data_IF_305678252821
#
_entry.id   IF_305678252821
#
_cell.length_a   1.000
_cell.length_b   1.000
_cell.length_c   1.000
_cell.angle_alpha   90.00
_cell.angle_beta   90.00
_cell.angle_gamma   90.00
#
_symmetry.space_group_name_H-M   'P 1'
#
loop_
_entity.id
_entity.type
_entity.pdbx_description
1 polymer ?
#
# COMPACT_ATOMS: atom_id res chain seq x y z
N UNK A 1 20.94 0.55 2.83
CA UNK A 1 19.82 0.00 1.77
C UNK A 1 18.83 -0.19 3.06
N UNK A 2 17.67 0.48 2.38
CA UNK A 2 16.03 0.39 3.09
C UNK A 2 15.16 0.21 2.03
N UNK A 3 14.21 -1.51 2.62
CA UNK A 3 13.18 -2.03 1.80
C UNK A 3 12.16 -2.12 3.23
N UNK A 4 11.07 -1.94 2.06
CA UNK A 4 9.50 -1.66 2.57
C UNK A 4 8.75 -3.15 1.89
N UNK A 5 8.35 -3.90 3.05
CA UNK A 5 7.32 -5.18 2.25
C UNK A 5 6.39 -5.02 2.87
N UNK A 6 4.95 -4.92 1.92
CA UNK A 6 3.86 -4.72 2.15
C UNK A 6 2.99 -6.12 2.11
N UNK A 7 2.47 -6.76 3.04
CA UNK A 7 1.30 -7.75 2.90
C UNK A 7 0.43 -7.75 1.71
N UNK A 8 0.79 -8.69 0.86
CA UNK A 8 0.16 -9.59 -0.43
C UNK A 8 -1.69 -8.97 0.14
N UNK A 9 -2.55 -9.33 -0.90
CA UNK A 9 -3.98 -9.29 -1.09
C UNK A 9 -4.57 -10.38 -0.49
N UNK A 10 -3.80 -11.28 -0.32
CA UNK A 10 -4.47 -13.16 0.78
C UNK A 10 -3.95 -12.70 1.87
N UNK A 11 -2.77 -11.92 2.79
CA UNK A 11 -2.35 -11.82 3.84
C UNK A 11 -1.47 -12.86 3.71
N UNK A 12 -1.10 -13.68 3.22
CA UNK A 12 -0.51 -15.09 3.30
C UNK A 12 1.22 -14.63 2.72
N UNK A 13 1.51 -13.72 2.44
CA UNK A 13 2.81 -13.21 1.97
C UNK A 13 2.86 -11.77 2.54
N UNK A 14 4.16 -11.50 2.26
CA UNK A 14 5.31 -10.01 2.05
C UNK A 14 5.68 -9.60 1.07
N UNK A 15 5.25 -8.99 0.03
CA UNK A 15 5.83 -8.45 -1.53
C UNK A 15 6.65 -7.32 -0.89
N UNK A 16 7.75 -7.50 -1.39
CA UNK A 16 8.75 -6.20 -1.33
C UNK A 16 8.13 -4.88 -2.50
N UNK A 17 7.56 -3.44 -2.03
CA UNK A 17 6.72 -2.68 -2.25
C UNK A 17 7.73 -1.33 -2.66
N UNK A 18 9.29 -1.31 -1.82
CA UNK A 18 9.58 -0.18 -1.94
C UNK A 18 11.42 -0.52 -1.56
N UNK A 19 12.20 -0.19 -2.19
CA UNK A 19 13.57 0.03 -1.96
C UNK A 19 14.22 1.21 -2.00
N UNK A 20 15.40 1.30 -1.43
CA UNK A 20 15.72 2.85 -1.49
C UNK A 20 16.13 3.55 -2.72
N UNK A 21 16.78 2.32 -3.49
CA UNK A 21 17.09 2.73 -4.69
C UNK A 21 16.08 2.15 -6.23
N UNK A 22 15.13 1.23 -5.67
CA UNK A 22 14.35 1.35 -6.67
C UNK A 22 12.91 0.89 -6.15
N UNK A 23 11.94 2.26 -7.04
CA UNK A 23 10.79 1.94 -6.69
C UNK A 23 9.67 0.96 -7.42
N UNK A 24 8.79 0.12 -7.20
CA UNK A 24 8.44 -1.20 -7.37
C UNK A 24 8.97 -2.23 -7.70
N UNK A 25 10.12 -3.01 -7.05
CA UNK A 25 10.88 -4.40 -7.72
C UNK A 25 10.02 -5.07 -7.44
N UNK A 26 9.41 -5.43 -8.69
CA UNK A 26 7.83 -6.63 -9.38
C UNK A 26 8.98 -7.71 -8.71
N UNK A 27 8.06 -8.78 -8.03
CA UNK A 27 8.46 -10.77 -8.00
C UNK A 27 9.17 -11.26 -6.88
N UNK A 28 9.35 -9.99 -5.63
CA UNK A 28 9.64 -10.76 -4.86
C UNK A 28 8.78 -10.82 -3.54
N UNK A 29 8.38 -12.12 -3.11
CA UNK A 29 7.47 -12.28 -2.40
C UNK A 29 7.66 -13.20 -1.61
N UNK A 30 7.58 -13.63 0.24
CA UNK A 30 7.81 -14.04 1.15
C UNK A 30 7.00 -14.71 2.11
N UNK A 31 6.60 -15.74 2.27
CA UNK A 31 5.68 -16.27 3.16
C UNK A 31 6.02 -15.53 4.35
N UNK A 32 4.71 -15.48 5.33
CA UNK A 32 4.27 -14.52 6.25
C UNK A 32 4.81 -15.04 7.55
N UNK A 33 4.59 -16.84 7.63
CA UNK A 33 4.78 -17.24 8.45
C UNK A 33 6.26 -17.87 9.06
N UNK A 34 7.52 -17.27 8.21
CA UNK A 34 8.95 -16.82 8.01
C UNK A 34 8.81 -17.07 9.54
N UNK A 35 9.57 -17.88 10.12
CA UNK A 35 10.15 -17.82 11.57
C UNK A 35 11.03 -15.93 12.28
N UNK A 36 11.82 -15.76 10.90
CA UNK A 36 11.83 -14.24 11.09
C UNK A 36 10.90 -12.83 11.71
N UNK A 37 10.07 -13.06 10.41
CA UNK A 37 8.95 -12.47 10.17
C UNK A 37 8.14 -12.09 11.75
N UNK A 38 7.54 -13.73 11.98
CA UNK A 38 6.65 -14.02 13.62
C UNK A 38 7.76 -12.95 14.50
N UNK A 39 9.13 -13.35 14.58
CA UNK A 39 10.14 -12.50 15.70
C UNK A 39 9.90 -11.33 15.94
N UNK A 40 9.68 -11.07 14.24
CA UNK A 40 9.66 -9.12 14.25
C UNK A 40 8.09 -8.53 14.36
N UNK A 41 7.04 -9.21 13.95
CA UNK A 41 5.49 -8.93 14.40
C UNK A 41 5.30 -9.12 15.66
N UNK A 42 5.73 -9.98 16.68
CA UNK A 42 5.70 -10.21 17.62
C UNK A 42 6.40 -8.87 18.79
N UNK A 43 8.00 -8.15 18.06
CA UNK A 43 8.04 -7.25 18.65
C UNK A 43 7.38 -5.61 18.37
N UNK A 44 7.40 -4.68 19.67
CA UNK A 44 7.60 -3.31 19.13
C UNK A 44 8.52 -3.13 18.87
N UNK A 45 10.02 -3.37 19.01
CA UNK A 45 11.15 -3.16 19.04
C UNK A 45 11.75 -3.37 17.61
N UNK A 46 12.78 -2.79 17.04
CA UNK A 46 13.57 -3.16 16.44
C UNK A 46 14.43 -4.35 16.23
N UNK A 47 14.02 -5.28 15.84
CA UNK A 47 15.35 -6.44 15.70
C UNK A 47 16.01 -6.96 15.16
N UNK A 48 17.24 -7.10 15.70
CA UNK A 48 18.33 -7.84 14.45
C UNK A 48 18.26 -8.85 13.83
N UNK A 49 18.00 -8.70 12.53
CA UNK A 49 17.69 -10.47 11.68
C UNK A 49 19.34 -10.54 10.77
N UNK A 50 19.28 -11.94 10.14
CA UNK A 50 20.31 -12.76 9.94
C UNK A 50 20.05 -12.07 8.57
N UNK A 51 21.07 -11.70 8.05
CA UNK A 51 21.40 -10.92 6.57
C UNK A 51 21.50 -12.22 5.38
N UNK A 52 20.95 -12.96 5.93
CA UNK A 52 20.82 -14.62 4.81
C UNK A 52 18.93 -14.73 4.79
N UNK A 53 18.64 -14.05 5.46
CA UNK A 53 17.30 -14.01 5.68
C UNK A 53 16.68 -13.67 4.43
N UNK A 54 15.40 -14.52 3.71
CA UNK A 54 14.59 -14.27 2.15
C UNK A 54 14.30 -12.48 2.26
N UNK A 55 13.64 -11.90 3.48
CA UNK A 55 13.86 -10.30 3.50
C UNK A 55 14.78 -9.35 3.71
N UNK A 56 16.05 -10.19 3.60
CA UNK A 56 17.19 -9.23 3.31
C UNK A 56 17.98 -8.95 2.36
N UNK A 57 17.72 -10.21 1.37
CA UNK A 57 18.73 -10.88 0.87
C UNK A 57 17.73 -10.29 -0.78
N UNK A 58 18.00 -9.10 -1.00
CA UNK A 58 17.08 -8.08 -2.12
C UNK A 58 18.26 -7.92 -3.18
N UNK A 59 19.87 -8.29 -3.19
CA UNK A 59 20.38 -8.63 -4.36
C UNK A 59 21.38 -9.44 -4.38
N UNK A 60 21.66 -10.34 -5.63
CA UNK A 60 22.58 -11.33 -5.93
C UNK A 60 24.08 -11.15 -5.38
N UNK A 61 24.40 -11.66 -4.63
CA UNK A 61 25.57 -11.51 -3.50
C UNK A 61 26.76 -11.65 -4.82
N UNK A 62 26.95 -10.60 -4.95
CA UNK A 62 28.55 -10.61 -6.06
C UNK A 62 29.88 -10.69 -4.81
N UNK A 63 30.58 -11.69 -4.94
CA UNK A 63 31.68 -11.58 -3.94
C UNK A 63 31.76 -12.28 -3.01
N UNK A 64 32.93 -12.02 -2.26
CA UNK A 64 33.48 -12.85 -0.88
C UNK A 64 32.97 -11.51 -0.01
N UNK A 65 32.17 -10.46 0.21
CA UNK A 65 31.72 -9.41 0.45
C UNK A 65 30.84 -9.90 2.00
N UNK A 66 31.62 -9.26 3.34
CA UNK A 66 30.74 -9.48 4.33
C UNK A 66 29.53 -8.72 4.31
N UNK A 67 28.52 -9.42 4.23
CA UNK A 67 26.93 -8.35 4.90
C UNK A 67 26.67 -7.80 5.96
N UNK A 68 26.39 -6.42 6.05
CA UNK A 68 26.30 -5.71 7.10
C UNK A 68 25.25 -5.95 8.07
N UNK A 69 25.22 -5.47 8.83
CA UNK A 69 24.26 -5.72 9.93
C UNK A 69 22.87 -5.49 9.66
N UNK A 70 21.84 -6.49 9.75
CA UNK A 70 20.16 -5.87 9.23
C UNK A 70 19.45 -5.85 10.52
N UNK A 71 18.74 -4.96 10.04
CA UNK A 71 17.42 -4.63 11.42
C UNK A 71 16.51 -4.37 10.53
N UNK A 72 14.96 -5.49 11.50
CA UNK A 72 13.93 -5.40 10.63
C UNK A 72 13.26 -4.53 11.75
N UNK A 73 12.00 -3.84 11.50
CA UNK A 73 11.13 -3.74 12.74
C UNK A 73 9.49 -3.18 11.63
N UNK A 74 8.52 -4.31 12.31
CA UNK A 74 6.91 -3.79 12.35
C UNK A 74 6.40 -2.71 11.28
N UNK A 75 6.19 -1.98 10.88
CA UNK A 75 5.16 -1.05 10.50
C UNK A 75 4.14 -1.04 10.81
N UNK A 76 2.86 -0.80 11.62
CA UNK A 76 1.29 -1.29 11.70
C UNK A 76 0.78 -0.32 10.45
N UNK A 77 -0.71 -1.24 9.79
CA UNK A 77 -0.95 -0.53 9.00
C UNK A 77 -2.03 -0.02 9.68
N UNK A 78 -2.18 1.06 9.56
CA UNK A 78 -3.49 1.77 10.40
C UNK A 78 -4.62 2.03 9.02
N UNK A 79 -5.55 1.38 9.56
CA UNK A 79 -7.10 1.27 9.11
C UNK A 79 -7.97 2.91 9.17
N UNK A 80 -8.05 3.37 8.79
CA UNK A 80 -9.02 4.88 9.00
C UNK A 80 -10.26 4.81 8.11
N UNK A 81 -10.47 3.70 6.98
CA UNK A 81 -11.15 3.96 6.05
C UNK A 81 -13.00 3.38 6.73
N UNK A 82 -13.97 4.39 6.66
CA UNK A 82 -15.31 4.02 6.60
C UNK A 82 -15.72 4.02 5.60
N UNK A 83 -15.20 4.09 4.15
CA UNK A 83 -16.03 3.04 3.04
C UNK A 83 -15.31 2.01 2.42
N UNK A 84 -15.97 0.93 2.53
CA UNK A 84 -15.65 -0.58 2.21
C UNK A 84 -15.08 -0.89 1.30
N UNK A 85 -13.69 -0.65 1.26
CA UNK A 85 -12.84 -1.44 0.39
C UNK A 85 -13.01 -2.94 0.45
N UNK A 86 -13.78 -3.21 -0.57
CA UNK A 86 -13.97 -5.20 -0.76
C UNK A 86 -12.82 -5.47 -0.88
N UNK A 87 -11.69 -5.04 -0.67
CA UNK A 87 -10.50 -5.75 -1.09
C UNK A 87 -9.90 -6.17 -0.25
N UNK A 88 -10.16 -6.27 1.29
CA UNK A 88 -9.10 -7.24 2.28
C UNK A 88 -9.96 -7.66 3.17
N UNK A 89 -10.22 -9.02 3.52
CA UNK A 89 -10.74 -9.78 4.26
C UNK A 89 -11.06 -9.00 5.69
N UNK A 90 -12.18 -8.31 6.30
CA UNK A 90 -12.51 -8.12 6.87
C UNK A 90 -12.21 -8.28 8.47
N UNK A 91 -10.89 -9.14 8.46
CA UNK A 91 -10.48 -9.70 9.51
C UNK A 91 -9.72 -8.71 10.37
N UNK A 92 -10.43 -8.34 11.81
CA UNK A 92 -9.78 -7.00 12.82
C UNK A 92 -8.47 -7.94 13.30
N UNK A 93 -7.16 -8.70 12.61
CA UNK A 93 -6.22 -8.59 12.72
C UNK A 93 -5.46 -7.58 12.54
N UNK A 94 -4.51 -7.13 13.55
CA UNK A 94 -3.29 -5.91 13.40
C UNK A 94 -2.75 -6.70 11.81
N UNK A 95 -2.79 -5.52 11.18
CA UNK A 95 -1.56 -5.43 9.81
C UNK A 95 -0.52 -5.03 10.18
N UNK A 96 0.71 -5.44 9.52
CA UNK A 96 1.95 -4.95 9.80
C UNK A 96 2.76 -4.97 8.21
N UNK A 97 3.09 -4.23 7.84
CA UNK A 97 4.25 -3.83 6.93
C UNK A 97 5.64 -4.42 7.77
N UNK A 98 6.51 -4.76 6.96
CA UNK A 98 7.93 -4.99 7.56
C UNK A 98 9.24 -4.18 6.87
N UNK A 99 9.65 -3.18 7.64
CA UNK A 99 10.84 -2.10 7.07
C UNK A 99 12.09 -3.22 7.77
N UNK A 100 12.93 -3.29 6.49
CA UNK A 100 14.35 -3.81 6.80
C UNK A 100 15.40 -2.75 6.23
N UNK A 101 16.42 -2.59 7.28
CA UNK A 101 17.32 -1.61 6.98
C UNK A 101 18.67 -2.11 7.09
N UNK A 102 19.72 -2.24 5.73
CA UNK A 102 20.72 -2.49 5.75
C UNK A 102 22.03 -2.04 5.58
N UNK A 103 23.22 -1.96 6.84
CA UNK A 103 24.23 -1.17 6.99
C UNK A 103 24.90 -1.66 5.84
N UNK A 104 25.58 -0.83 4.89
CA UNK A 104 26.27 -0.87 4.26
C UNK A 104 27.62 -2.42 3.81
N UNK A 105 27.11 -3.02 3.10
CA UNK A 105 28.64 -4.60 2.92
C UNK A 105 30.09 -4.13 3.44
N UNK A 106 30.99 -4.53 4.06
CA UNK A 106 32.66 -4.51 4.11
C UNK A 106 32.64 -3.07 5.26
N UNK A 107 31.63 -2.53 5.89
CA UNK A 107 31.48 -2.20 7.29
C UNK A 107 31.80 -2.50 8.57
N UNK A 108 33.17 -2.98 9.32
CA UNK A 108 32.59 -3.25 10.58
C UNK A 108 31.85 -2.72 11.54
N UNK A 109 30.63 -1.54 10.62
CA UNK A 109 30.08 -1.08 11.16
C UNK A 109 28.67 -1.74 11.96
N UNK A 110 28.23 -1.64 13.43
CA UNK A 110 26.92 -2.33 13.44
C UNK A 110 26.11 -1.01 14.28
N UNK A 111 24.89 -1.17 14.48
CA UNK A 111 23.77 -0.55 15.06
C UNK A 111 24.02 -0.39 16.35
N UNK A 112 24.27 0.71 16.93
CA UNK A 112 23.83 1.03 18.04
C UNK A 112 22.40 1.18 18.69
N UNK A 113 22.33 0.94 20.05
CA UNK A 113 21.15 1.03 20.42
C UNK A 113 20.25 2.44 20.30
N UNK A 114 20.61 3.64 20.41
CA UNK A 114 20.25 4.67 19.77
C UNK A 114 19.65 5.23 18.17
N UNK A 115 20.45 4.23 17.51
CA UNK A 115 20.34 4.07 15.95
C UNK A 115 18.69 3.01 15.88
N UNK A 116 18.89 2.07 16.76
CA UNK A 116 17.42 1.07 16.54
C UNK A 116 16.36 2.04 17.06
N UNK A 117 16.01 2.44 18.50
CA UNK A 117 15.16 3.30 19.05
C UNK A 117 14.76 4.92 17.44
N UNK A 118 15.49 4.83 17.07
CA UNK A 118 15.53 5.99 16.18
C UNK A 118 14.46 5.47 14.70
N UNK A 119 15.02 4.22 14.49
CA UNK A 119 14.29 3.28 14.00
C UNK A 119 13.41 2.86 14.10
N UNK A 120 13.03 2.47 15.47
CA UNK A 120 11.31 2.79 16.07
C UNK A 120 10.40 3.89 15.62
N UNK A 121 10.88 4.80 16.15
CA UNK A 121 10.28 5.67 16.00
C UNK A 121 10.10 6.39 14.37
N UNK A 122 10.92 6.16 13.36
CA UNK A 122 10.56 6.47 12.35
C UNK A 122 9.83 5.37 11.36
N UNK A 123 9.54 4.14 12.18
CA UNK A 123 8.82 3.21 11.42
C UNK A 123 7.39 3.60 11.86
N UNK A 124 7.06 4.70 13.20
CA UNK A 124 5.76 4.93 13.13
C UNK A 124 5.27 6.39 12.23
N UNK A 125 6.00 7.11 12.13
CA UNK A 125 6.51 7.92 11.09
C UNK A 125 5.82 7.24 9.56
N UNK A 126 6.28 6.25 9.37
CA UNK A 126 5.91 5.79 7.78
C UNK A 126 4.65 5.41 8.53
N UNK A 127 4.15 4.83 9.06
CA UNK A 127 2.67 4.39 9.73
C UNK A 127 1.85 5.29 9.36
N UNK A 128 2.42 6.68 9.53
CA UNK A 128 1.01 7.35 9.12
C UNK A 128 1.15 8.29 8.23
N UNK A 129 2.57 8.08 7.64
CA UNK A 129 2.52 8.43 6.32
C UNK A 129 1.67 7.53 5.21
N UNK A 130 1.54 5.91 5.56
CA UNK A 130 1.35 4.97 4.51
C UNK A 130 -0.46 5.66 4.71
N UNK A 131 -0.76 5.52 5.86
CA UNK A 131 -2.17 6.04 6.26
C UNK A 131 -2.70 7.24 5.36
N UNK A 132 -1.84 8.39 5.63
CA UNK A 132 -2.34 9.29 4.56
C UNK A 132 -2.64 8.86 3.19
N UNK A 133 -1.13 8.06 2.13
CA UNK A 133 -1.12 7.57 1.18
C UNK A 133 -2.56 6.88 0.87
N UNK A 134 -3.15 5.85 1.41
CA UNK A 134 -4.17 5.35 1.85
C UNK A 134 -5.59 6.25 1.20
N UNK A 135 -5.95 6.94 2.71
CA UNK A 135 -7.09 8.29 2.53
C UNK A 135 -6.74 8.88 1.30
N UNK A 136 -5.77 9.36 0.89
CA UNK A 136 -5.27 10.16 -0.33
C UNK A 136 -5.77 9.32 -1.89
N UNK A 137 -5.30 7.96 -1.86
CA UNK A 137 -5.62 6.86 -2.66
C UNK A 137 -7.12 7.03 -2.80
N UNK A 138 -7.96 6.53 -1.69
CA UNK A 138 -9.44 5.91 -1.53
C UNK A 138 -10.22 7.64 -1.75
N UNK A 139 -10.13 8.71 -1.77
CA UNK A 139 -10.50 10.11 -1.72
C UNK A 139 -10.09 10.10 -3.20
N UNK A 140 -9.47 9.76 -3.69
CA UNK A 140 -9.43 9.66 -5.47
C UNK A 140 -10.30 9.05 -6.35
N UNK A 141 -9.86 7.27 -6.19
CA UNK A 141 -11.60 6.59 -6.50
C UNK A 141 -12.94 7.00 -6.24
N UNK A 142 -12.76 7.73 -5.22
CA UNK A 142 -14.05 8.02 -4.75
C UNK A 142 -14.22 9.45 -5.74
N UNK A 143 -13.77 10.22 -5.98
CA UNK A 143 -13.79 11.15 -6.91
C UNK A 143 -14.07 10.82 -8.03
N UNK A 144 -13.15 10.19 -8.97
CA UNK A 144 -13.29 9.05 -10.36
C UNK A 144 -14.50 8.55 -10.36
N UNK A 145 -15.45 7.98 -9.13
CA UNK A 145 -16.75 7.29 -9.48
C UNK A 145 -17.40 8.39 -9.62
N UNK A 146 -17.92 9.34 -9.05
CA UNK A 146 -18.40 10.75 -8.61
C UNK A 146 -18.56 11.10 -9.96
N UNK A 147 -17.29 11.66 -10.69
CA UNK A 147 -17.28 11.96 -12.08
C UNK A 147 -17.79 11.00 -13.40
N UNK A 148 -17.92 9.62 -12.93
CA UNK A 148 -18.43 8.83 -13.92
C UNK A 148 -19.94 8.54 -13.74
N UNK A 149 -20.35 9.07 -12.63
CA UNK A 149 -21.73 9.08 -12.06
C UNK A 149 -22.65 10.23 -12.58
N UNK A 150 -21.82 11.59 -12.63
CA UNK A 150 -22.22 12.59 -13.22
C UNK A 150 -22.04 12.78 -15.14
N UNK A 151 -21.27 12.16 -15.73
CA UNK A 151 -21.26 12.14 -17.02
C UNK A 151 -22.85 11.20 -17.33
N UNK A 152 -22.63 9.99 -16.65
CA UNK A 152 -24.18 9.47 -16.70
C UNK A 152 -25.36 9.74 -16.48
N UNK A 153 -25.23 10.03 -15.35
CA UNK A 153 -26.82 11.66 -15.54
C UNK A 153 -26.73 12.43 -15.88
N UNK A 154 -25.89 13.49 -16.45
CA UNK A 154 -26.16 13.93 -17.89
C UNK A 154 -26.28 13.66 -18.83
N UNK A 155 -25.94 12.36 -19.20
CA UNK A 155 -26.14 11.71 -20.56
C UNK A 155 -27.92 11.76 -20.85
N UNK A 156 -28.50 10.79 -19.34
CA UNK A 156 -29.70 10.20 -19.29
C UNK A 156 -30.66 11.78 -18.98
N UNK A 157 -30.18 12.75 -18.92
CA UNK A 157 -30.87 14.17 -18.52
C UNK A 157 -31.55 15.21 -20.03
N UNK A 158 -30.08 14.38 -20.65
CA UNK A 158 -30.27 15.15 -22.47
C UNK A 158 -30.96 14.19 -23.13
N UNK A 159 -31.10 13.06 -23.04
CA UNK A 159 -32.10 11.94 -23.68
C UNK A 159 -33.50 12.18 -23.24
N UNK A 160 -33.36 12.39 -21.85
CA UNK A 160 -34.66 13.02 -21.68
C UNK A 160 -35.51 14.16 -21.40
N UNK A 161 -34.47 15.34 -22.02
CA UNK A 161 -35.24 16.76 -22.97
C UNK A 161 -35.81 16.44 -24.22
N UNK A 162 -34.59 15.47 -24.79
CA UNK A 162 -34.65 15.43 -26.24
C UNK A 162 -36.27 14.35 -26.30
N UNK A 163 -36.58 13.91 -25.45
CA UNK A 163 -37.87 12.99 -25.57
C UNK A 163 -38.73 13.84 -25.29
N UNK A 164 -38.64 15.23 -24.40
CA UNK A 164 -39.68 15.78 -23.87
C UNK A 164 -39.81 16.92 -25.57
N UNK A 165 -38.96 17.35 -25.57
CA UNK A 165 -39.02 18.30 -26.86
C UNK A 165 -39.90 17.55 -28.32
N UNK A 166 -39.38 16.27 -28.42
CA UNK A 166 -40.14 15.55 -29.60
C UNK A 166 -41.22 15.67 -29.41
N UNK A 167 -41.99 15.14 -28.03
CA UNK A 167 -43.58 14.93 -27.57
C UNK A 167 -43.74 16.08 -28.17
N UNK A 168 -43.51 17.53 -27.31
CA UNK A 168 -44.02 18.48 -27.50
C UNK A 168 -44.12 18.91 -28.98
N UNK A 169 -43.84 18.87 -29.76
CA UNK A 169 -43.57 19.20 -30.97
C UNK A 169 -44.45 18.35 -31.87
N UNK A 170 -44.48 16.96 -31.68
CA UNK A 170 -45.75 16.43 -31.95
C UNK A 170 -47.31 16.54 -31.61
N UNK A 171 -47.44 17.16 -30.52
CA UNK A 171 -48.13 18.09 -29.62
C UNK A 171 -49.14 19.21 -30.67
N UNK A 172 -48.02 20.09 -30.91
CA UNK A 172 -47.88 21.75 -31.55
C UNK A 172 -49.01 21.24 -33.14
N UNK A 173 -48.04 19.90 -33.73
CA UNK A 173 -48.50 19.72 -35.07
C UNK A 173 -49.90 19.47 -35.15
N UNK A 174 -49.91 18.12 -34.47
CA UNK A 174 -51.22 17.61 -34.14
C UNK A 174 -52.78 18.73 -33.88
N UNK A 175 -52.52 19.93 -33.12
CA UNK A 175 -53.00 21.04 -32.15
C UNK A 175 -53.28 22.21 -33.55
N UNK A 176 -52.43 21.94 -34.70
CA UNK A 176 -52.56 22.94 -36.02
C UNK A 176 -53.22 22.05 -36.72
N UNK A 177 -53.42 21.14 -37.05
CA UNK A 177 -54.05 20.25 -37.92
C UNK A 177 -55.61 19.90 -37.60
N UNK A 178 -56.28 20.39 -36.51
CA UNK A 178 -57.44 20.89 -35.56
C UNK A 178 -58.37 21.80 -36.07
#
# INVERSE_FOLDING_TARGET
ECALWMPTRTALEQQLSYTLHQQNPVGHTVPIHLPVINQVFSSNHAVKISPNSPVARLRPRAGNHMPGEVVAVRVPLLHLSNFQINDWPELSTKRYALMVLMLPSDSARQWHMHELELVEVVADQVAVALSHAAILEESRRARDLLMEQNIALDLARREAETAICARNDFLAVMNHEM
#
